data_IF_835353961079
#
_entry.id   IF_835353961079
#
_cell.length_a   1.000
_cell.length_b   1.000
_cell.length_c   1.000
_cell.angle_alpha   90.00
_cell.angle_beta   90.00
_cell.angle_gamma   90.00
#
_symmetry.space_group_name_H-M   'P 1'
#
loop_
_entity.id
_entity.type
_entity.pdbx_description
1 polymer ?
#
# COMPACT_ATOMS: atom_id res chain seq x y z
N UNK A 1 12.94 18.07 11.30
CA UNK A 1 12.84 16.34 11.51
C UNK A 1 11.29 16.07 11.58
N UNK A 2 10.45 16.92 12.84
CA UNK A 2 9.09 16.45 12.64
C UNK A 2 8.18 16.62 11.52
N UNK A 3 8.30 17.30 10.46
CA UNK A 3 7.47 18.11 9.55
C UNK A 3 8.15 16.61 8.21
N UNK A 4 9.27 15.88 8.49
CA UNK A 4 9.48 14.92 7.40
C UNK A 4 8.95 13.19 7.75
N UNK A 5 8.78 12.99 9.22
CA UNK A 5 7.52 12.03 8.92
C UNK A 5 6.35 12.22 9.68
N UNK A 6 5.89 13.46 9.23
CA UNK A 6 4.50 13.89 9.13
C UNK A 6 4.31 13.84 7.50
N UNK A 7 5.00 14.10 6.76
CA UNK A 7 4.78 14.37 4.95
C UNK A 7 5.23 12.01 5.05
N UNK A 8 5.82 11.44 5.47
CA UNK A 8 5.83 10.34 5.34
C UNK A 8 4.87 9.03 5.84
N UNK A 9 4.58 9.44 7.01
CA UNK A 9 3.28 8.78 7.56
C UNK A 9 1.88 9.28 6.45
N UNK A 10 1.82 10.57 5.84
CA UNK A 10 0.69 11.01 5.15
C UNK A 10 0.70 10.13 3.63
N UNK A 11 1.81 10.27 3.34
CA UNK A 11 1.85 8.96 1.81
C UNK A 11 1.81 7.53 2.17
N UNK A 12 1.72 7.15 3.40
CA UNK A 12 2.23 5.78 3.53
C UNK A 12 0.66 4.75 3.05
N UNK A 13 -0.12 5.17 2.81
CA UNK A 13 -0.87 4.57 2.64
C UNK A 13 -0.65 4.45 0.60
N UNK A 14 -0.78 5.62 0.16
CA UNK A 14 -0.29 5.38 -0.90
C UNK A 14 0.97 4.37 -1.41
N UNK A 15 2.03 4.41 -0.57
CA UNK A 15 3.42 3.52 -0.96
C UNK A 15 2.79 2.04 -0.79
N UNK A 16 1.81 1.87 0.21
CA UNK A 16 1.42 0.65 0.67
C UNK A 16 0.50 -0.06 -0.93
N UNK A 17 -0.61 0.79 -1.45
CA UNK A 17 -1.16 0.84 -2.48
C UNK A 17 -0.22 0.51 -3.80
N UNK A 18 0.78 1.47 -4.39
CA UNK A 18 1.77 0.80 -5.23
C UNK A 18 2.81 -0.60 -5.14
N UNK A 19 3.14 -0.71 -3.50
CA UNK A 19 3.87 -1.86 -3.54
C UNK A 19 2.06 -2.82 -3.91
N UNK A 20 1.47 -2.99 -3.66
CA UNK A 20 0.35 -4.20 -3.87
C UNK A 20 0.33 -4.42 -5.46
N UNK A 21 0.14 -2.75 -6.36
CA UNK A 21 0.18 -3.02 -7.73
C UNK A 21 1.69 -3.46 -8.64
N UNK A 22 2.38 -3.37 -7.64
CA UNK A 22 3.76 -4.18 -8.24
C UNK A 22 4.11 -5.25 -8.11
N UNK A 23 3.60 -5.74 -6.69
CA UNK A 23 3.05 -7.39 -6.46
C UNK A 23 2.41 -7.48 -7.63
N UNK A 24 1.39 -7.72 -7.97
CA UNK A 24 0.44 -7.87 -9.26
C UNK A 24 1.16 -7.94 -10.39
N UNK A 25 2.38 -6.89 -10.96
CA UNK A 25 2.74 -6.56 -12.15
C UNK A 25 3.55 -7.80 -12.24
N UNK A 26 5.13 -7.81 -11.29
CA UNK A 26 5.78 -8.68 -11.30
C UNK A 26 5.55 -10.46 -11.11
N UNK A 27 4.09 -10.50 -10.85
CA UNK A 27 4.18 -12.10 -10.46
C UNK A 27 2.81 -12.02 -12.26
N UNK A 28 2.24 -11.36 -12.52
CA UNK A 28 1.80 -10.83 -14.18
C UNK A 28 2.99 -11.32 -15.15
N UNK A 29 4.13 -10.68 -15.03
CA UNK A 29 5.34 -10.94 -16.18
C UNK A 29 6.00 -11.79 -16.10
N UNK A 30 6.29 -12.43 -14.72
CA UNK A 30 6.51 -13.75 -14.74
C UNK A 30 5.89 -14.94 -15.30
N UNK A 31 4.51 -14.84 -15.17
CA UNK A 31 3.68 -15.99 -15.45
C UNK A 31 3.04 -16.64 -14.65
N UNK A 32 3.34 -16.20 -13.32
CA UNK A 32 3.20 -17.17 -12.01
C UNK A 32 2.08 -16.59 -10.73
N UNK A 33 0.96 -16.00 -11.45
CA UNK A 33 0.06 -15.17 -10.86
C UNK A 33 -0.46 -16.36 -10.27
N UNK A 34 -0.70 -16.56 -9.01
CA UNK A 34 -1.55 -17.35 -8.08
C UNK A 34 -2.41 -16.69 -7.00
N UNK A 35 -3.50 -17.34 -6.91
CA UNK A 35 -4.28 -16.92 -5.87
C UNK A 35 -3.65 -16.16 -4.42
N UNK A 36 -2.70 -16.44 -4.22
CA UNK A 36 -1.68 -16.13 -3.20
C UNK A 36 -1.22 -14.67 -3.10
N UNK A 37 -0.68 -13.94 -4.91
CA UNK A 37 -0.43 -12.96 -5.28
C UNK A 37 -1.86 -12.28 -5.09
N UNK A 38 -2.88 -12.03 -5.25
CA UNK A 38 -3.49 -11.44 -5.57
C UNK A 38 -4.29 -11.77 -4.04
N UNK A 39 -4.79 -12.37 -3.44
CA UNK A 39 -4.43 -12.19 -1.53
C UNK A 39 -3.24 -11.41 -1.02
N UNK A 40 -2.16 -11.42 -1.24
CA UNK A 40 -1.28 -10.38 -0.97
C UNK A 40 -1.36 -8.72 -1.63
N UNK A 41 -2.14 -8.62 -2.88
CA UNK A 41 -2.28 -7.41 -3.11
C UNK A 41 -3.35 -6.86 -2.54
N UNK A 42 -4.77 -7.79 -2.47
CA UNK A 42 -5.28 -7.20 -1.74
C UNK A 42 -5.70 -6.68 -0.33
N UNK A 43 -4.31 -7.40 0.30
CA UNK A 43 -4.32 -6.92 1.64
C UNK A 43 -3.40 -6.20 1.67
N UNK A 44 -2.25 -5.62 1.12
CA UNK A 44 -1.84 -4.27 0.98
C UNK A 44 -2.65 -3.18 0.18
N UNK A 45 -3.46 -3.50 -0.43
CA UNK A 45 -4.58 -2.32 -0.62
C UNK A 45 -5.29 -2.10 0.65
N UNK A 46 -6.06 -2.88 0.93
CA UNK A 46 -6.74 -2.74 2.38
C UNK A 46 -6.34 -2.35 3.43
N UNK A 47 -4.46 -2.27 3.63
CA UNK A 47 -3.62 -2.02 4.98
C UNK A 47 -3.69 -0.83 4.21
N UNK A 48 -3.23 -0.35 3.22
CA UNK A 48 -2.87 1.17 2.29
C UNK A 48 -3.80 1.59 2.79
N UNK A 49 -5.57 1.54 2.74
CA UNK A 49 -6.74 2.56 2.38
C UNK A 49 -6.81 2.87 4.01
N UNK A 50 -6.76 1.49 4.73
CA UNK A 50 -7.00 1.89 6.31
C UNK A 50 -5.33 2.64 6.90
N UNK A 51 -4.60 2.48 6.20
CA UNK A 51 -3.39 3.64 6.66
C UNK A 51 -3.92 5.09 6.16
N UNK A 52 -4.27 5.04 5.31
CA UNK A 52 -4.60 6.50 4.86
C UNK A 52 -5.63 6.97 5.69
N UNK A 53 -6.94 6.46 5.97
CA UNK A 53 -7.77 6.90 6.70
C UNK A 53 -7.37 7.55 7.87
N UNK A 54 -6.85 5.99 8.75
CA UNK A 54 -6.15 6.35 10.33
C UNK A 54 -5.44 7.97 10.30
N UNK A 55 -4.17 7.80 9.09
CA UNK A 55 -3.29 8.99 9.09
C UNK A 55 -4.22 9.96 9.25
N UNK A 56 -5.13 10.03 7.85
CA UNK A 56 -6.19 11.58 7.07
C UNK A 56 -6.51 11.82 8.57
N UNK A 57 -7.32 11.01 10.17
CA UNK A 57 -8.27 11.11 11.08
C UNK A 57 -7.30 11.81 11.92
N UNK A 58 -6.06 11.31 12.22
CA UNK A 58 -5.54 11.57 13.20
C UNK A 58 -4.65 13.17 12.82
N UNK A 59 -4.37 13.54 11.37
CA UNK A 59 -3.52 14.65 11.30
C UNK A 59 -4.49 15.85 10.78
N UNK A 60 -5.77 15.54 10.70
CA UNK A 60 -6.81 16.66 10.35
C UNK A 60 -7.19 16.99 11.43
#
# INVERSE_FOLDING_TARGET
>A
MKRFFTLLAKNTGSILVLAGVAVLATAQFQGVLQNTHLFIAAGLFVAGILAEVLVNKRLI
#
